data_IF_089338064871
#
_entry.id   IF_089338064871
#
_cell.length_a   1.000
_cell.length_b   1.000
_cell.length_c   1.000
_cell.angle_alpha   90.00
_cell.angle_beta   90.00
_cell.angle_gamma   90.00
#
_symmetry.space_group_name_H-M   'P 1'
#
loop_
_entity.id
_entity.type
_entity.pdbx_description
1 polymer ?
#
# COMPACT_ATOMS: atom_id res chain seq x y z
N UNK A 1 -19.98 3.32 1.34
CA UNK A 1 -18.73 4.54 0.73
C UNK A 1 -19.23 4.77 -0.48
N UNK A 2 -18.28 5.59 -1.06
CA UNK A 2 -18.19 6.39 -2.41
C UNK A 2 -19.00 4.99 -3.47
N UNK A 3 -18.42 4.03 -3.16
CA UNK A 3 -18.66 2.78 -4.41
C UNK A 3 -19.07 1.51 -3.70
N UNK A 4 -19.01 1.28 -2.48
CA UNK A 4 -19.44 -0.14 -1.84
C UNK A 4 -20.65 -0.21 -0.52
N UNK A 5 -21.74 -0.73 -0.41
CA UNK A 5 -22.53 -0.92 0.33
C UNK A 5 -22.53 -2.06 1.55
N UNK A 6 -21.71 -3.15 1.14
CA UNK A 6 -21.83 -4.51 1.69
C UNK A 6 -20.27 -5.05 2.46
N UNK A 7 -20.28 -5.17 3.02
CA UNK A 7 -19.16 -5.33 3.92
C UNK A 7 -18.33 -6.82 3.67
N UNK A 8 -19.01 -7.59 2.85
CA UNK A 8 -18.22 -8.74 1.83
C UNK A 8 -18.01 -8.39 0.49
N UNK A 9 -18.56 -7.22 0.24
CA UNK A 9 -17.86 -6.41 -1.03
C UNK A 9 -17.70 -5.32 -1.20
N UNK A 10 -16.46 -4.89 -0.11
CA UNK A 10 -15.82 -3.81 -0.10
C UNK A 10 -14.58 -2.99 -0.89
N UNK A 11 -14.26 -3.98 -2.11
CA UNK A 11 -13.43 -3.64 -2.85
C UNK A 11 -12.00 -3.92 -2.62
N UNK A 12 -11.68 -3.25 -1.42
CA UNK A 12 -10.36 -2.86 -1.55
C UNK A 12 -9.65 -3.84 0.07
N UNK A 13 -8.74 -4.36 0.15
CA UNK A 13 -7.68 -4.52 1.44
C UNK A 13 -6.55 -3.92 1.70
N UNK A 14 -6.12 -3.28 2.65
CA UNK A 14 -4.86 -2.26 2.97
C UNK A 14 -4.74 -3.40 4.35
N UNK A 15 -3.31 -3.34 4.68
CA UNK A 15 -2.54 -3.99 6.15
C UNK A 15 -3.00 -2.91 7.08
N UNK A 16 -3.54 -4.04 8.41
CA UNK A 16 -3.82 -2.92 9.50
C UNK A 16 -2.66 -2.24 10.59
N UNK A 17 -1.56 -3.03 10.35
CA UNK A 17 -0.51 -2.67 11.32
C UNK A 17 0.85 -2.38 10.45
N UNK A 18 1.85 -1.56 10.80
CA UNK A 18 3.39 -2.36 10.05
C UNK A 18 3.90 -3.04 9.87
N UNK A 19 3.52 -4.25 11.09
CA UNK A 19 4.13 -5.80 10.98
C UNK A 19 3.07 -6.59 9.66
N UNK A 20 1.86 -6.23 9.95
CA UNK A 20 1.32 -6.44 8.75
C UNK A 20 1.72 -6.61 7.68
N UNK A 21 1.92 -5.06 7.32
CA UNK A 21 2.65 -4.89 6.03
C UNK A 21 4.21 -5.32 5.68
N UNK A 22 4.61 -5.21 6.31
CA UNK A 22 5.96 -5.90 6.38
C UNK A 22 5.73 -7.26 5.84
N UNK A 23 4.72 -7.95 6.11
CA UNK A 23 4.53 -9.36 6.13
C UNK A 23 3.70 -9.63 5.02
N UNK A 24 2.76 -8.51 4.52
CA UNK A 24 2.16 -8.56 3.41
C UNK A 24 3.06 -8.57 2.22
N UNK A 25 3.80 -7.29 2.01
CA UNK A 25 5.03 -6.84 1.21
C UNK A 25 5.73 -8.31 0.96
N UNK A 26 6.34 -8.96 1.63
CA UNK A 26 7.38 -10.01 1.57
C UNK A 26 6.36 -11.41 1.35
N UNK A 27 5.41 -11.33 1.07
CA UNK A 27 4.51 -12.36 0.87
C UNK A 27 4.16 -12.44 -0.72
N UNK A 28 3.59 -11.16 -1.19
CA UNK A 28 2.98 -10.82 -2.01
C UNK A 28 3.92 -10.31 -3.96
N UNK A 29 5.11 -9.93 -2.79
CA UNK A 29 6.24 -9.54 -3.52
C UNK A 29 7.88 -10.04 -3.52
N UNK A 30 8.50 -10.02 -4.65
CA UNK A 30 10.32 -10.21 -4.42
C UNK A 30 10.70 -8.91 -4.24
N UNK A 31 11.63 -9.21 -3.71
CA UNK A 31 12.46 -7.53 -3.59
C UNK A 31 12.55 -7.26 -4.63
N UNK A 32 12.99 -7.57 -6.28
CA UNK A 32 13.38 -7.68 -7.03
C UNK A 32 12.78 -6.82 -7.64
N UNK A 33 11.36 -7.10 -7.13
CA UNK A 33 10.11 -6.24 -8.01
C UNK A 33 10.14 -5.04 -7.27
N UNK A 34 10.48 -4.48 -6.29
CA UNK A 34 10.08 -3.53 -5.40
C UNK A 34 11.68 -1.97 -6.41
N UNK A 35 10.78 -0.93 -6.61
CA UNK A 35 11.72 0.03 -7.69
C UNK A 35 11.89 1.00 -7.10
N UNK A 36 12.97 1.63 -6.38
CA UNK A 36 13.25 2.77 -5.80
C UNK A 36 13.33 4.09 -6.44
N UNK A 37 12.62 4.33 -6.80
CA UNK A 37 12.62 6.13 -7.32
C UNK A 37 12.67 7.41 -6.23
N UNK A 38 13.44 7.99 -6.91
CA UNK A 38 13.15 9.60 -5.67
C UNK A 38 11.76 10.31 -7.13
N UNK A 39 10.22 10.75 -6.22
CA UNK A 39 9.47 11.92 -6.67
C UNK A 39 10.16 12.73 -7.13
N UNK A 40 10.08 13.17 -7.98
CA UNK A 40 10.36 14.76 -8.24
C UNK A 40 9.18 15.66 -7.28
N UNK A 41 8.95 15.81 -6.85
CA UNK A 41 7.36 16.67 -5.86
C UNK A 41 7.84 16.48 -4.65
N UNK A 42 9.51 15.38 -4.44
CA UNK A 42 9.01 14.68 -3.03
C UNK A 42 9.50 16.12 -1.99
N UNK A 43 10.02 17.27 -2.72
CA UNK A 43 10.40 18.14 -1.41
C UNK A 43 9.32 19.49 -1.80
N UNK A 44 8.00 19.08 -2.37
CA UNK A 44 7.21 19.91 -2.07
C UNK A 44 6.43 19.25 -1.32
N UNK A 45 6.78 18.09 -0.99
CA UNK A 45 5.79 16.97 0.19
C UNK A 45 6.24 17.22 1.26
N UNK A 46 7.67 17.02 1.45
CA UNK A 46 8.23 17.14 2.46
C UNK A 46 9.58 17.94 2.92
N UNK A 47 9.39 18.24 4.31
CA UNK A 47 10.08 19.43 4.57
C UNK A 47 12.28 19.10 4.80
#
# INVERSE_FOLDING_TARGET
GDFALDMGRNIIHGSDSVESAEKEISLWFKKEELVEYKPTLHGWIYE
#
